data_IF_908825109645
#
_entry.id   IF_908825109645
#
_cell.length_a   1.000
_cell.length_b   1.000
_cell.length_c   1.000
_cell.angle_alpha   90.00
_cell.angle_beta   90.00
_cell.angle_gamma   90.00
#
_symmetry.space_group_name_H-M   'P 1'
#
loop_
_entity.id
_entity.type
_entity.pdbx_description
1 polymer ?
#
# COMPACT_ATOMS: atom_id res chain seq x y z
N UNK A 1 -8.44 10.16 1.94
CA UNK A 1 -8.59 9.09 0.92
C UNK A 1 -7.06 8.77 1.72
N UNK A 2 -5.99 9.14 1.75
CA UNK A 2 -5.27 8.55 1.59
C UNK A 2 -4.63 7.23 2.71
N UNK A 3 -4.85 7.58 4.16
CA UNK A 3 -5.20 6.24 4.46
C UNK A 3 -6.09 5.13 4.30
N UNK A 4 -7.12 5.20 4.21
CA UNK A 4 -8.45 3.86 2.90
C UNK A 4 -7.19 3.42 2.15
N UNK A 5 -6.74 4.17 1.02
CA UNK A 5 -5.93 3.45 0.02
C UNK A 5 -4.67 3.23 1.00
N UNK A 6 -4.05 3.49 1.93
CA UNK A 6 -2.88 2.47 2.21
C UNK A 6 -2.96 1.13 2.99
N UNK A 7 -4.23 1.29 3.71
CA UNK A 7 -5.33 0.06 4.10
C UNK A 7 -5.66 -0.91 3.05
N UNK A 8 -5.94 -0.56 1.93
CA UNK A 8 -6.54 -1.68 0.93
C UNK A 8 -4.81 -2.66 0.30
N UNK A 9 -4.61 -1.30 -0.15
CA UNK A 9 -3.29 -1.10 -1.14
C UNK A 9 -2.07 -2.72 0.08
N UNK A 10 -2.19 -2.36 1.18
CA UNK A 10 -1.19 -3.26 1.92
C UNK A 10 -2.39 -4.57 2.34
N UNK A 11 -3.33 -4.62 2.45
CA UNK A 11 -4.45 -6.05 2.41
C UNK A 11 -3.94 -6.78 0.88
N UNK A 12 -3.56 -5.89 -0.20
CA UNK A 12 -3.26 -6.28 -1.52
C UNK A 12 -2.18 -7.00 -1.24
N UNK A 13 -0.95 -6.57 -0.86
CA UNK A 13 -0.06 -6.99 -0.66
C UNK A 13 0.00 -8.07 0.42
N UNK A 14 -0.82 -7.97 1.33
CA UNK A 14 -0.62 -9.40 2.36
C UNK A 14 -1.76 -10.74 1.66
N UNK A 15 -2.48 -10.45 0.53
CA UNK A 15 -3.31 -11.37 0.25
C UNK A 15 -2.63 -11.96 -0.66
N UNK A 16 -1.60 -11.33 -1.62
CA UNK A 16 -0.51 -11.92 -2.40
C UNK A 16 0.83 -12.18 -2.02
N UNK A 17 1.56 -12.36 -0.71
CA UNK A 17 2.82 -12.27 -0.52
C UNK A 17 3.53 -13.97 -0.46
N UNK A 18 2.28 -15.14 -1.02
CA UNK A 18 3.00 -16.18 -1.58
C UNK A 18 4.15 -15.28 -2.71
N UNK A 19 3.07 -14.97 -3.57
CA UNK A 19 3.17 -14.86 -5.07
C UNK A 19 4.94 -13.56 -4.53
N UNK A 20 4.92 -13.04 -3.94
CA UNK A 20 5.93 -11.40 -4.13
C UNK A 20 7.33 -12.76 -3.50
N UNK A 21 7.07 -13.52 -1.94
CA UNK A 21 7.73 -14.36 -1.81
C UNK A 21 8.56 -15.11 -2.88
N UNK A 22 8.09 -15.58 -3.48
CA UNK A 22 8.38 -16.74 -4.93
C UNK A 22 9.14 -15.93 -5.90
N UNK A 23 8.96 -14.42 -5.89
CA UNK A 23 9.35 -13.32 -7.05
C UNK A 23 11.23 -13.99 -6.47
N UNK A 24 11.27 -12.88 -5.29
CA UNK A 24 12.35 -12.93 -4.51
C UNK A 24 13.86 -14.16 -4.36
N UNK A 25 12.85 -15.39 -4.41
CA UNK A 25 13.48 -16.57 -4.66
C UNK A 25 14.43 -16.69 -5.56
N UNK A 26 13.11 -16.44 -7.08
CA UNK A 26 14.10 -16.71 -7.76
C UNK A 26 14.68 -15.76 -8.62
N UNK A 27 15.25 -14.26 -7.86
CA UNK A 27 15.59 -13.28 -8.30
C UNK A 27 17.25 -13.14 -7.19
N UNK A 28 16.93 -14.19 -6.21
CA UNK A 28 18.04 -14.15 -5.48
C UNK A 28 19.32 -15.55 -5.45
N UNK A 29 19.14 -15.59 -6.57
CA UNK A 29 20.14 -17.19 -7.59
C UNK A 29 21.36 -15.99 -7.47
N UNK A 30 21.08 -15.30 -7.80
CA UNK A 30 22.49 -14.15 -8.09
C UNK A 30 23.54 -13.03 -7.11
N UNK A 31 22.94 -13.35 -5.90
CA UNK A 31 23.92 -12.39 -4.94
C UNK A 31 23.61 -12.34 -3.25
N UNK A 32 24.56 -12.83 -2.71
CA UNK A 32 24.34 -12.80 -1.11
C UNK A 32 24.73 -12.15 -1.07
N UNK A 33 24.14 -10.97 -0.74
CA UNK A 33 24.29 -9.97 0.22
C UNK A 33 23.00 -9.18 0.92
N UNK A 34 22.65 -9.03 1.94
CA UNK A 34 21.56 -7.84 2.97
C UNK A 34 20.30 -8.38 2.75
N UNK A 35 20.10 -9.54 3.23
CA UNK A 35 18.39 -10.13 3.51
C UNK A 35 18.02 -8.66 4.79
N UNK A 36 17.75 -7.79 4.14
CA UNK A 36 16.95 -6.91 4.38
C UNK A 36 15.76 -7.71 4.28
N UNK A 37 15.34 -8.50 5.03
CA UNK A 37 13.53 -9.06 5.11
C UNK A 37 12.83 -7.83 5.41
N UNK A 38 12.19 -7.65 3.98
CA UNK A 38 11.18 -6.78 3.90
C UNK A 38 10.22 -6.41 4.67
N UNK A 39 9.87 -5.66 5.71
CA UNK A 39 9.25 -5.56 6.76
C UNK A 39 7.68 -5.68 6.56
N UNK A 40 7.57 -7.04 6.57
CA UNK A 40 6.07 -6.77 5.73
C UNK A 40 4.82 -6.11 7.17
N UNK A 41 4.42 -5.10 6.69
CA UNK A 41 3.56 -4.50 7.54
C UNK A 41 2.34 -5.80 7.99
N UNK A 42 2.47 -6.12 8.96
CA UNK A 42 1.18 -7.00 9.22
C UNK A 42 -0.15 -6.02 9.95
N UNK A 43 -1.49 -6.03 8.82
CA UNK A 43 -2.36 -5.79 9.51
C UNK A 43 -3.27 -6.35 10.58
N UNK A 44 -3.87 -6.22 11.56
CA UNK A 44 -4.92 -6.49 12.36
C UNK A 44 -6.73 -6.96 11.21
N UNK A 45 -6.00 -7.57 10.86
CA UNK A 45 -7.35 -8.13 9.75
C UNK A 45 -8.52 -8.79 10.35
N UNK A 46 -8.53 -8.94 11.49
CA UNK A 46 -9.76 -9.13 12.33
C UNK A 46 -10.60 -7.68 12.94
N UNK A 47 -9.49 -6.90 12.99
CA UNK A 47 -9.92 -5.48 13.67
C UNK A 47 -10.70 -4.44 11.96
N UNK A 48 -10.29 -4.95 10.99
CA UNK A 48 -10.16 -3.88 9.94
C UNK A 48 -11.59 -4.61 8.24
N UNK A 49 -11.99 -3.83 8.50
CA UNK A 49 -12.99 -4.46 7.30
C UNK A 49 -12.32 -5.11 6.00
N UNK A 50 -12.90 -5.79 5.34
CA UNK A 50 -11.80 -6.41 4.20
C UNK A 50 -12.30 -5.71 3.21
N UNK A 51 -11.40 -5.30 2.45
CA UNK A 51 -11.83 -4.54 0.94
C UNK A 51 -12.43 -5.61 -0.03
N UNK A 52 -13.22 -5.20 -0.45
CA UNK A 52 -14.83 -5.77 -1.64
C UNK A 52 -14.03 -6.11 -3.00
N UNK A 53 -12.28 -5.13 -3.04
CA UNK A 53 -11.96 -5.36 -4.37
C UNK A 53 -10.83 -6.52 -4.11
N UNK A 54 -9.68 -6.68 -3.02
CA UNK A 54 -9.08 -7.38 -2.71
C UNK A 54 -9.43 -8.83 -2.20
N UNK A 55 -10.49 -9.17 -1.85
CA UNK A 55 -11.25 -10.21 -1.30
C UNK A 55 -12.01 -10.54 -2.17
N UNK A 56 -12.67 -10.44 -3.40
CA UNK A 56 -13.54 -10.37 -4.24
C UNK A 56 -12.80 -12.08 -5.03
N UNK A 57 -13.56 -12.82 -4.81
CA UNK A 57 -13.32 -14.22 -5.22
C UNK A 57 -13.17 -14.60 -7.00
N UNK A 58 -14.05 -13.40 -7.16
CA UNK A 58 -14.78 -12.90 -8.63
C UNK A 58 -13.82 -12.63 -9.91
N UNK A 59 -12.97 -11.73 -8.82
CA UNK A 59 -11.78 -10.83 -9.71
C UNK A 59 -10.63 -11.79 -9.80
N UNK A 60 -9.90 -12.14 -11.02
CA UNK A 60 -8.42 -11.81 -10.88
C UNK A 60 -7.50 -10.96 -10.58
N UNK A 61 -6.15 -11.06 -10.35
CA UNK A 61 -5.33 -10.64 -9.78
C UNK A 61 -5.28 -9.24 -10.62
N UNK A 62 -5.19 -9.41 -12.13
CA UNK A 62 -5.34 -8.88 -13.14
C UNK A 62 -6.32 -7.23 -13.06
N UNK A 63 -7.55 -7.83 -12.82
CA UNK A 63 -8.90 -7.02 -12.73
C UNK A 63 -8.49 -6.56 -11.06
N UNK A 64 -7.80 -7.11 -9.97
CA UNK A 64 -8.01 -6.66 -8.79
C UNK A 64 -6.88 -5.19 -8.82
N UNK A 65 -5.69 -5.38 -10.03
CA UNK A 65 -4.93 -4.17 -10.33
C UNK A 65 -5.58 -2.89 -10.70
N UNK A 66 -6.30 -3.69 -11.77
CA UNK A 66 -7.39 -2.15 -12.58
C UNK A 66 -8.16 -1.76 -11.75
N UNK A 67 -8.94 -2.37 -10.47
CA UNK A 67 -9.85 -1.62 -10.42
C UNK A 67 -9.29 -0.89 -8.92
N UNK A 68 -8.37 -1.55 -8.58
CA UNK A 68 -7.15 -0.23 -7.60
C UNK A 68 -6.70 0.50 -8.21
N UNK A 69 -6.50 0.70 -9.50
CA UNK A 69 -5.72 1.26 -10.38
C UNK A 69 -7.11 2.69 -10.88
N UNK A 70 -8.06 1.96 -10.94
CA UNK A 70 -9.44 3.03 -11.31
C UNK A 70 -9.64 3.72 -10.09
N UNK A 71 -9.75 3.42 -8.52
CA UNK A 71 -10.20 3.59 -7.51
C UNK A 71 -8.98 4.49 -6.61
N UNK A 72 -7.35 4.45 -6.88
CA UNK A 72 -6.56 5.20 -6.48
C UNK A 72 -5.51 6.30 -7.19
N UNK A 73 -5.53 5.60 -8.33
CA UNK A 73 -4.32 6.23 -9.49
C UNK A 73 -4.90 7.40 -10.24
N UNK A 74 -5.54 6.76 -10.81
CA UNK A 74 -6.80 7.27 -12.45
C UNK A 74 -6.41 9.04 -11.69
N UNK A 75 -6.42 9.84 -12.79
CA UNK A 75 -6.75 11.34 -12.62
C UNK A 75 -8.34 11.50 -12.32
N UNK A 76 -8.43 11.77 -11.30
CA UNK A 76 -10.02 12.67 -10.81
C UNK A 76 -11.13 11.40 -10.09
N UNK A 77 -9.97 10.37 -9.72
CA UNK A 77 -10.93 9.07 -9.10
C UNK A 77 -11.13 10.11 -7.47
N UNK A 78 -12.48 9.62 -7.23
CA UNK A 78 -12.92 10.12 -5.54
C UNK A 78 -11.88 9.69 -4.41
N UNK A 79 -11.35 8.73 -4.83
CA UNK A 79 -10.15 8.33 -3.66
C UNK A 79 -8.87 8.39 -4.29
N UNK A 80 -8.81 9.00 -5.23
CA UNK A 80 -7.01 9.73 -5.80
C UNK A 80 -6.51 9.53 -4.78
N UNK A 81 -4.99 9.21 -4.90
CA UNK A 81 -3.96 9.31 -3.68
C UNK A 81 -2.99 10.41 -4.64
N UNK A 82 -2.40 10.89 -3.32
CA UNK A 82 -1.30 12.09 -3.56
C UNK A 82 0.09 11.21 -4.24
N UNK A 83 0.43 11.31 -5.23
CA UNK A 83 0.95 10.20 -5.75
C UNK A 83 2.14 11.28 -6.47
N UNK A 84 3.49 10.96 -6.45
CA UNK A 84 4.32 11.32 -7.84
C UNK A 84 3.95 11.27 -9.40
N UNK A 85 4.03 12.27 -9.96
CA UNK A 85 4.01 11.73 -11.56
C UNK A 85 4.20 10.78 -12.03
N UNK A 86 5.94 10.66 -11.86
CA UNK A 86 6.41 9.58 -12.15
C UNK A 86 5.24 7.85 -12.20
N UNK A 87 5.74 8.05 -10.41
CA UNK A 87 4.36 6.66 -10.05
C UNK A 87 3.05 6.74 -10.88
N UNK A 88 2.41 7.82 -10.75
CA UNK A 88 0.88 7.77 -11.27
C UNK A 88 1.16 7.41 -13.17
N UNK A 89 1.90 8.12 -13.54
CA UNK A 89 2.43 7.52 -15.17
C UNK A 89 2.76 6.10 -15.62
N UNK A 90 3.62 5.62 -14.79
CA UNK A 90 3.77 4.44 -14.82
C UNK A 90 2.87 3.12 -14.77
N UNK A 91 1.74 3.92 -13.74
CA UNK A 91 0.49 2.89 -13.24
C UNK A 91 -0.57 3.30 -14.25
N UNK A 92 -0.52 4.37 -14.17
CA UNK A 92 -1.48 4.66 -15.53
C UNK A 92 -1.15 4.01 -16.86
N UNK A 93 -0.13 3.96 -17.31
CA UNK A 93 0.31 2.90 -18.95
C UNK A 93 0.46 1.64 -18.26
N UNK A 94 0.40 1.20 -17.20
CA UNK A 94 0.42 -0.53 -17.14
C UNK A 94 -0.72 -0.88 -16.92
N UNK A 95 -2.03 -0.12 -16.57
CA UNK A 95 -3.24 -0.16 -16.71
C UNK A 95 -3.69 -0.05 -18.30
N UNK A 96 -3.18 1.05 -19.03
CA UNK A 96 -3.19 1.17 -20.15
C UNK A 96 -2.85 -0.40 -21.32
N UNK A 97 -2.02 -0.86 -20.77
CA UNK A 97 -1.25 -1.71 -21.43
C UNK A 97 -2.01 -3.11 -21.29
N UNK A 98 -3.16 -2.68 -20.06
CA UNK A 98 -3.78 -4.32 -19.34
C UNK A 98 -3.11 -5.00 -18.37
N UNK A 99 -2.79 -4.72 -17.57
CA UNK A 99 -2.13 -5.46 -16.05
C UNK A 99 -2.16 -7.34 -16.61
N UNK A 100 -2.76 -8.16 -17.53
CA UNK A 100 -2.91 -9.39 -18.17
C UNK A 100 -1.67 -9.07 -18.57
N UNK A 101 -1.03 -8.68 -19.45
CA UNK A 101 0.30 -8.47 -20.21
C UNK A 101 1.38 -9.07 -19.22
N UNK A 102 1.20 -8.58 -17.67
CA UNK A 102 2.32 -8.86 -16.90
C UNK A 102 1.98 -10.31 -15.96
N UNK A 103 3.26 -10.75 -15.72
CA UNK A 103 3.17 -12.21 -14.80
C UNK A 103 2.43 -11.68 -13.13
N UNK A 104 2.18 -12.48 -12.56
CA UNK A 104 1.10 -12.73 -11.05
C UNK A 104 2.40 -12.19 -10.32
N UNK A 105 3.29 -12.46 -9.90
CA UNK A 105 4.30 -11.55 -9.23
C UNK A 105 4.87 -10.42 -9.33
N UNK A 106 4.89 -9.82 -11.04
CA UNK A 106 4.92 -8.60 -11.24
C UNK A 106 3.65 -7.82 -10.47
N UNK A 107 2.59 -8.30 -10.92
CA UNK A 107 1.26 -7.64 -10.30
C UNK A 107 1.25 -7.36 -8.64
N UNK A 108 1.76 -8.55 -8.23
CA UNK A 108 1.69 -8.69 -6.30
C UNK A 108 2.80 -7.78 -5.88
N UNK A 109 4.12 -6.93 -7.17
CA UNK A 109 4.33 -5.81 -6.61
C UNK A 109 3.93 -4.93 -6.97
N UNK A 110 3.05 -4.57 -7.77
CA UNK A 110 2.92 -3.20 -8.31
C UNK A 110 2.64 -1.91 -8.02
N UNK A 111 1.73 -1.84 -6.60
CA UNK A 111 2.03 -1.25 -5.63
C UNK A 111 2.74 -0.82 -4.64
N UNK A 112 3.73 -1.19 -4.39
CA UNK A 112 4.97 -1.27 -3.57
C UNK A 112 5.23 0.02 -3.40
N UNK A 113 5.64 0.72 -4.67
CA UNK A 113 5.80 2.36 -4.75
C UNK A 113 4.99 3.42 -4.11
N UNK A 114 3.49 2.88 -4.24
CA UNK A 114 2.57 3.65 -3.50
C UNK A 114 2.14 3.66 -2.35
N UNK A 115 2.48 2.14 -1.83
CA UNK A 115 2.35 2.02 -0.51
C UNK A 115 3.45 3.12 0.24
N UNK A 116 4.74 2.61 -0.46
CA UNK A 116 6.01 3.68 0.47
C UNK A 116 5.85 5.22 0.03
N UNK A 117 5.05 5.70 -0.79
CA UNK A 117 5.09 7.10 -0.78
C UNK A 117 4.04 7.52 -0.01
N UNK A 118 2.58 7.06 -0.24
CA UNK A 118 1.76 7.38 0.82
C UNK A 118 2.23 7.17 1.96
N UNK A 119 2.77 6.20 2.70
CA UNK A 119 3.18 5.80 3.73
C UNK A 119 3.89 7.49 4.44
N UNK A 120 4.65 7.68 3.12
CA UNK A 120 5.83 8.90 3.65
C UNK A 120 5.41 9.77 3.95
N UNK A 121 3.88 10.21 3.22
CA UNK A 121 3.26 11.31 3.56
C UNK A 121 1.92 11.10 4.44
N UNK A 122 1.63 10.16 5.22
CA UNK A 122 0.82 10.08 6.49
C UNK A 122 2.09 10.10 7.59
N UNK A 123 3.27 9.62 7.33
CA UNK A 123 4.42 9.92 8.32
C UNK A 123 4.82 11.47 8.69
N UNK A 124 4.26 11.89 7.52
CA UNK A 124 4.46 13.58 7.69
C UNK A 124 4.06 14.55 8.18
N UNK A 125 2.56 13.97 8.00
CA UNK A 125 1.40 14.68 8.52
C UNK A 125 0.58 13.96 9.70
N UNK A 126 1.54 12.83 10.43
CA UNK A 126 1.78 12.31 11.53
C UNK A 126 2.57 13.35 12.41
N UNK A 127 3.76 13.58 12.35
CA UNK A 127 5.03 14.43 13.00
C UNK A 127 4.46 15.72 13.20
N UNK A 128 4.03 16.66 12.26
CA UNK A 128 3.14 17.80 12.09
C UNK A 128 2.06 17.99 12.73
N UNK A 129 1.46 16.58 13.27
CA UNK A 129 0.08 16.74 13.96
C UNK A 129 0.71 16.66 15.82
N UNK A 130 1.45 15.73 15.85
CA UNK A 130 2.27 15.51 17.09
C UNK A 130 3.05 16.71 17.52
N UNK A 131 3.10 17.86 17.15
CA UNK A 131 3.57 18.87 17.41
C UNK A 131 2.42 19.85 17.66
N UNK A 132 1.29 19.67 17.08
CA UNK A 132 0.15 20.47 17.45
C UNK A 132 -0.12 20.57 18.97
N UNK A 133 -1.04 21.60 19.66
CA UNK A 133 -1.18 21.83 20.90
C UNK A 133 -2.41 20.90 21.19
N UNK A 134 -3.15 20.35 20.15
CA UNK A 134 -4.21 19.45 20.48
C UNK A 134 -3.37 18.02 21.07
N UNK A 135 -2.72 18.02 19.80
CA UNK A 135 -1.76 16.50 20.56
C UNK A 135 -1.01 16.57 21.95
N UNK A 136 -0.11 17.43 21.87
CA UNK A 136 0.67 17.85 23.84
C UNK A 136 -1.06 18.05 25.06
N UNK A 137 -2.11 18.58 24.59
CA UNK A 137 -3.21 18.69 25.11
C UNK A 137 -3.42 17.21 25.80
N UNK A 138 -3.72 16.21 25.09
CA UNK A 138 -4.09 15.44 24.90
C UNK A 138 -2.83 14.47 25.75
N UNK A 139 -1.95 14.79 25.41
CA UNK A 139 -0.83 14.09 26.01
C UNK A 139 -0.36 13.83 27.10
N UNK A 140 -0.54 15.12 27.53
CA UNK A 140 -0.44 15.72 29.19
C UNK A 140 -1.54 15.73 29.57
N UNK A 141 -2.68 15.45 29.68
CA UNK A 141 -4.19 14.77 30.40
C UNK A 141 -3.61 13.57 30.45
N UNK A 142 -3.31 12.45 29.84
CA UNK A 142 -3.20 10.95 29.49
C UNK A 142 -2.36 10.64 30.26
N UNK A 143 -0.82 11.45 30.72
CA UNK A 143 0.39 10.70 31.10
C UNK A 143 0.04 11.87 33.06
N UNK A 144 -0.18 12.74 32.99
CA UNK A 144 -0.80 13.70 34.43
C UNK A 144 -2.05 12.84 35.18
N UNK A 145 -2.84 12.12 34.54
CA UNK A 145 -3.95 11.00 35.65
C UNK A 145 -3.24 9.72 35.67
N UNK A 146 -1.56 9.47 35.76
CA UNK A 146 -1.33 8.05 36.35
C UNK A 146 -0.26 8.53 37.65
N UNK A 147 -0.29 10.06 37.62
CA UNK A 147 0.29 9.99 39.57
C UNK A 147 -1.14 10.24 39.94
#
# INVERSE_FOLDING_TARGET
>A
SNLLGIVELTQFQQFYHFDRVNLDTRNSNTDIRNSNVDEFISLPMEKIPRSSIVFNKDLTIFQKCACLCEKYVLPGSVHELNLSYKTRQRLVEDHKQLFSSKSIAECACIFDIVVQETTSLIFDSFWRFRQSNTFQEWSDKTFSNKN
#
